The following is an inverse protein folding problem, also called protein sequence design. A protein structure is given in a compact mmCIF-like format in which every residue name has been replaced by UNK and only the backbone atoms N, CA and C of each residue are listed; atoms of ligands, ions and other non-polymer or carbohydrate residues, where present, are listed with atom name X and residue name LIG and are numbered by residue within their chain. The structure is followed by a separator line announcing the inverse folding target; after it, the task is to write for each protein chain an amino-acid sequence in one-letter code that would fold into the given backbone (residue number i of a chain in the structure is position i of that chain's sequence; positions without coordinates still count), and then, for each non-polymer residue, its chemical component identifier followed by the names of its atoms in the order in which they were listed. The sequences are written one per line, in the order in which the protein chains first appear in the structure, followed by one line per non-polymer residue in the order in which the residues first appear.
data_IF_027469612271
#
_entry.id   IF_027469612271
#
_cell.length_a   1.000
_cell.length_b   1.000
_cell.length_c   1.000
_cell.angle_alpha   90.00
_cell.angle_beta   90.00
_cell.angle_gamma   90.00
#
_symmetry.space_group_name_H-M   'P 1'
#
loop_
_entity.id
_entity.type
_entity.pdbx_description
1 polymer ?
#
# COMPACT_ATOMS: atom_id res chain seq x y z
N UNK A 1 -8.35 18.75 17.66
CA UNK A 1 -6.89 18.04 16.45
C UNK A 1 -5.79 17.46 17.63
N UNK A 2 -5.56 15.59 17.21
CA UNK A 2 -4.52 15.33 17.93
C UNK A 2 -3.78 15.40 16.68
N UNK A 3 -2.60 16.14 16.04
CA UNK A 3 -1.48 16.07 14.74
C UNK A 3 -0.69 15.45 15.54
N UNK A 4 0.22 14.89 14.77
CA UNK A 4 1.73 14.05 15.34
C UNK A 4 2.60 14.44 13.69
N UNK A 5 3.73 14.71 13.85
CA UNK A 5 4.95 14.55 13.33
C UNK A 5 5.21 13.01 12.89
N UNK A 6 5.29 13.02 11.52
CA UNK A 6 5.86 11.66 11.68
C UNK A 6 7.29 11.92 10.46
N UNK A 7 8.65 11.10 10.61
CA UNK A 7 9.46 12.15 10.23
C UNK A 7 9.99 10.23 9.51
N UNK A 8 10.29 10.74 8.26
CA UNK A 8 10.66 9.11 7.76
C UNK A 8 12.37 9.84 6.95
N UNK A 9 12.94 8.83 6.80
CA UNK A 9 14.68 9.27 5.92
C UNK A 9 13.87 9.01 4.64
N UNK A 10 14.57 9.55 3.54
CA UNK A 10 14.93 9.56 2.33
C UNK A 10 15.56 8.15 2.05
N UNK A 11 14.76 7.46 1.47
CA UNK A 11 15.98 5.94 0.73
C UNK A 11 16.12 6.34 -0.55
N UNK A 12 16.92 6.22 -1.09
CA UNK A 12 17.46 5.95 -2.37
C UNK A 12 17.90 4.73 -3.02
N UNK A 13 17.78 3.49 -1.80
CA UNK A 13 18.12 1.96 -2.20
C UNK A 13 16.86 2.06 -3.17
N UNK A 14 17.27 0.32 -3.92
CA UNK A 14 16.03 -0.06 -5.25
C UNK A 14 15.77 -1.36 -4.19
N UNK A 15 14.17 -1.22 -4.38
CA UNK A 15 13.92 -2.48 -3.90
C UNK A 15 14.58 -3.80 -4.72
N UNK A 16 14.52 -4.91 -3.86
CA UNK A 16 15.15 -6.33 -4.62
C UNK A 16 14.09 -6.55 -5.49
N UNK A 17 14.79 -7.07 -6.75
CA UNK A 17 13.35 -7.52 -7.71
C UNK A 17 12.69 -8.74 -7.14
N UNK A 18 12.84 -9.58 -6.18
CA UNK A 18 12.14 -10.94 -5.84
C UNK A 18 11.10 -10.68 -4.74
N UNK A 19 11.72 -9.24 -3.89
CA UNK A 19 10.33 -8.67 -3.27
C UNK A 19 9.50 -8.16 -4.09
N UNK A 20 9.64 -7.07 -4.54
CA UNK A 20 8.86 -6.46 -5.90
C UNK A 20 7.83 -7.82 -6.16
N UNK A 21 8.26 -8.53 -6.70
CA UNK A 21 7.62 -9.29 -7.30
C UNK A 21 6.89 -10.01 -6.59
N UNK A 22 6.49 -10.13 -5.19
CA UNK A 22 6.16 -10.53 -3.93
C UNK A 22 5.00 -9.50 -3.80
N UNK A 23 5.14 -8.35 -3.38
CA UNK A 23 4.33 -7.14 -3.95
C UNK A 23 3.49 -6.47 -4.97
N UNK A 24 3.95 -7.23 -5.64
CA UNK A 24 2.88 -7.20 -7.02
C UNK A 24 1.58 -7.83 -6.98
N UNK A 25 2.36 -9.35 -6.31
CA UNK A 25 1.33 -10.77 -6.67
C UNK A 25 0.26 -10.05 -5.48
N UNK A 26 0.01 -9.93 -4.07
CA UNK A 26 -0.30 -9.70 -3.00
C UNK A 26 -1.24 -8.34 -3.53
N UNK A 27 -0.57 -7.41 -3.85
CA UNK A 27 -1.48 -6.01 -4.34
C UNK A 27 -2.58 -6.72 -5.43
N UNK A 28 -2.31 -8.01 -6.38
CA UNK A 28 -3.17 -8.22 -7.28
C UNK A 28 -4.25 -8.89 -6.06
N UNK A 29 -3.87 -9.98 -5.36
CA UNK A 29 -4.96 -10.65 -4.38
C UNK A 29 -5.66 -9.60 -3.84
N UNK A 30 -5.01 -8.94 -3.27
CA UNK A 30 -5.53 -7.50 -2.23
C UNK A 30 -7.19 -7.03 -2.73
N UNK A 31 -6.38 -6.54 -4.33
CA UNK A 31 -7.01 -5.52 -5.43
C UNK A 31 -8.26 -6.61 -6.06
N UNK A 32 -8.11 -7.94 -6.46
CA UNK A 32 -9.11 -8.91 -6.96
C UNK A 32 -10.24 -9.47 -5.51
N UNK A 33 -9.64 -9.47 -4.45
CA UNK A 33 -10.96 -9.85 -3.23
C UNK A 33 -11.46 -8.24 -3.18
N UNK A 34 -11.32 -7.44 -2.87
CA UNK A 34 -11.95 -6.19 -2.55
C UNK A 34 -13.16 -5.66 -3.75
N UNK A 35 -12.72 -6.33 -5.29
CA UNK A 35 -13.67 -5.98 -6.16
C UNK A 35 -14.55 -6.99 -6.22
N UNK A 36 -13.68 -8.31 -6.42
CA UNK A 36 -14.82 -9.29 -6.33
C UNK A 36 -16.29 -9.18 -5.45
N UNK A 37 -15.73 -8.77 -3.95
CA UNK A 37 -16.70 -8.77 -2.97
C UNK A 37 -17.59 -7.04 -2.92
N UNK A 38 -16.66 -5.92 -3.01
CA UNK A 38 -17.74 -4.64 -3.28
C UNK A 38 -17.58 -3.63 -4.34
N UNK A 39 -16.99 -4.46 -5.49
CA UNK A 39 -17.19 -3.71 -6.77
C UNK A 39 -15.97 -3.12 -7.05
N UNK A 40 -15.52 -2.75 -8.57
CA UNK A 40 -14.85 -1.41 -8.48
C UNK A 40 -15.05 -0.45 -8.03
N UNK A 41 -15.94 0.32 -7.78
CA UNK A 41 -16.03 2.15 -6.78
C UNK A 41 -15.62 2.09 -5.73
N UNK A 42 -15.76 1.08 -4.63
CA UNK A 42 -15.70 0.40 -3.71
C UNK A 42 -13.63 0.52 -3.21
N UNK A 43 -13.20 -0.01 -4.24
CA UNK A 43 -11.85 -0.22 -4.21
C UNK A 43 -11.10 1.21 -4.77
N UNK A 44 -11.83 2.31 -5.81
CA UNK A 44 -11.11 3.74 -5.96
C UNK A 44 -12.03 4.23 -4.90
N UNK A 45 -12.68 4.55 -4.08
CA UNK A 45 -12.77 4.99 -2.97
C UNK A 45 -11.68 4.77 -1.88
N UNK A 46 -11.69 3.85 -1.04
CA UNK A 46 -10.97 2.96 -0.51
C UNK A 46 -9.59 3.60 -1.11
N UNK A 47 -8.46 3.50 -2.49
CA UNK A 47 -7.74 4.13 -2.58
C UNK A 47 -7.59 6.15 -2.33
N UNK A 48 -8.42 6.69 -2.17
CA UNK A 48 -9.05 7.78 -2.42
C UNK A 48 -8.85 8.29 -0.76
N UNK A 49 -9.04 7.48 0.24
CA UNK A 49 -8.86 7.77 1.70
C UNK A 49 -6.80 7.47 2.01
N UNK A 50 -6.63 8.62 2.28
CA UNK A 50 -5.17 8.70 2.50
C UNK A 50 -4.58 7.34 3.69
N UNK A 51 -5.70 7.87 4.68
CA UNK A 51 -5.01 6.79 5.67
C UNK A 51 -5.47 5.24 5.41
N UNK A 52 -6.38 4.50 4.44
CA UNK A 52 -6.33 3.34 3.36
C UNK A 52 -5.05 3.42 3.14
N UNK A 53 -4.77 4.65 1.95
CA UNK A 53 -3.91 3.96 0.96
C UNK A 53 -2.53 4.04 1.61
N UNK A 54 -2.16 4.67 3.03
CA UNK A 54 -0.83 4.21 3.61
C UNK A 54 -0.86 3.20 4.06
N UNK A 55 -1.81 2.62 4.84
CA UNK A 55 -2.04 1.79 5.36
C UNK A 55 -1.99 0.36 4.05
N UNK A 56 -2.77 0.10 2.94
CA UNK A 56 -2.03 -0.49 2.09
C UNK A 56 -0.81 -0.95 1.40
N UNK A 57 0.10 0.76 1.50
CA UNK A 57 1.29 0.56 1.38
C UNK A 57 2.38 0.04 2.20
N UNK A 58 1.77 0.22 3.22
CA UNK A 58 3.11 -1.01 4.55
C UNK A 58 2.04 -2.15 4.93
N UNK A 59 1.03 -2.66 4.15
CA UNK A 59 1.05 -4.33 3.83
C UNK A 59 1.60 -4.69 2.37
N UNK A 60 1.56 -3.72 1.62
CA UNK A 60 2.83 -4.48 0.68
C UNK A 60 4.15 -3.91 0.39
N UNK A 61 4.77 -3.50 2.14
CA UNK A 61 5.97 -3.63 2.10
C UNK A 61 6.68 -2.51 1.73
N UNK A 62 5.99 -1.36 0.80
CA UNK A 62 6.61 -0.64 -0.06
C UNK A 62 7.41 0.34 1.02
N UNK A 63 7.72 0.45 2.01
CA UNK A 63 8.39 1.00 3.71
C UNK A 63 9.37 -0.72 3.31
N UNK A 64 10.00 -1.03 2.49
CA UNK A 64 10.77 -2.35 3.02
C UNK A 64 12.16 -2.30 3.30
N UNK A 65 12.49 -1.14 3.53
CA UNK A 65 13.73 -0.83 4.39
C UNK A 65 13.89 0.51 5.47
N UNK A 66 13.15 0.37 5.56
CA UNK A 66 12.94 1.10 7.22
C UNK A 66 13.11 0.53 8.29
#
# INVERSE_FOLDING_TARGET
MRTGIATFPLDYGRCPYWLFEKMRRLARGITVAIVEEFGPEEFLKRLSDPIWFQSLGCVLAFDWNS
#
